data_IF_629636382682
#
_entry.id   IF_629636382682
#
_cell.length_a   1.000
_cell.length_b   1.000
_cell.length_c   1.000
_cell.angle_alpha   90.00
_cell.angle_beta   90.00
_cell.angle_gamma   90.00
#
_symmetry.space_group_name_H-M   'P 1'
#
loop_
_entity.id
_entity.type
_entity.pdbx_description
1 polymer ?
#
# COMPACT_ATOMS: atom_id res chain seq x y z
N UNK A 1 -25.22 -19.17 9.76
CA UNK A 1 -24.60 -17.75 8.74
C UNK A 1 -24.30 -16.94 9.04
N UNK A 2 -23.78 -16.76 9.90
CA UNK A 2 -23.25 -15.69 10.70
C UNK A 2 -21.59 -15.47 11.28
N UNK A 3 -21.03 -16.64 10.77
CA UNK A 3 -19.61 -17.11 11.55
C UNK A 3 -18.34 -16.55 10.65
N UNK A 4 -18.86 -15.98 9.62
CA UNK A 4 -17.72 -15.97 8.13
C UNK A 4 -17.30 -14.24 8.63
N UNK A 5 -18.62 -13.15 8.84
CA UNK A 5 -18.35 -11.90 9.23
C UNK A 5 -17.83 -11.49 10.47
N UNK A 6 -17.77 -12.59 11.33
CA UNK A 6 -17.21 -12.16 12.73
C UNK A 6 -15.72 -12.59 12.89
N UNK A 7 -15.48 -12.91 11.98
CA UNK A 7 -13.99 -13.47 11.84
C UNK A 7 -13.00 -13.05 11.07
N UNK A 8 -13.75 -11.99 10.46
CA UNK A 8 -12.87 -10.84 10.02
C UNK A 8 -12.02 -9.40 10.98
N UNK A 9 -10.61 -10.02 11.09
CA UNK A 9 -9.64 -9.10 11.92
C UNK A 9 -10.06 -7.89 11.22
N UNK A 10 -9.77 -6.89 12.56
CA UNK A 10 -9.93 -5.84 12.95
C UNK A 10 -9.30 -4.78 11.04
N UNK A 11 -9.74 -3.70 10.42
CA UNK A 11 -8.83 -3.53 9.61
C UNK A 11 -8.17 -3.38 9.31
N UNK A 12 -7.08 -2.51 9.95
CA UNK A 12 -5.78 -2.56 10.59
C UNK A 12 -5.10 -3.81 10.13
N UNK A 13 -5.26 -4.99 10.88
CA UNK A 13 -4.60 -6.27 11.24
C UNK A 13 -4.46 -6.86 9.29
N UNK A 14 -6.08 -6.54 9.11
CA UNK A 14 -6.04 -6.96 7.48
C UNK A 14 -5.20 -6.07 6.33
N UNK A 15 -4.68 -5.46 6.35
CA UNK A 15 -3.99 -4.14 6.06
C UNK A 15 -2.18 -4.12 6.01
N UNK A 16 -2.07 -5.09 6.97
CA UNK A 16 -1.11 -5.45 7.91
C UNK A 16 -0.41 -6.62 7.29
N UNK A 17 -1.10 -7.49 7.72
CA UNK A 17 -1.30 -9.34 6.54
C UNK A 17 -0.90 -8.67 5.12
N UNK A 18 -1.97 -8.09 4.58
CA UNK A 18 -1.72 -8.08 3.29
C UNK A 18 -0.54 -7.20 2.49
N UNK A 19 -0.05 -6.26 3.55
CA UNK A 19 1.67 -6.17 3.40
C UNK A 19 2.48 -6.82 3.08
N UNK A 20 2.39 -7.55 4.46
CA UNK A 20 3.65 -8.49 4.86
C UNK A 20 3.86 -9.48 3.72
N UNK A 21 2.25 -9.90 3.23
CA UNK A 21 1.97 -11.35 2.06
C UNK A 21 2.81 -10.04 0.69
N UNK A 22 2.48 -9.02 0.53
CA UNK A 22 3.19 -8.46 -0.70
C UNK A 22 4.64 -8.61 -0.64
N UNK A 23 5.25 -8.04 0.54
CA UNK A 23 6.90 -8.26 0.88
C UNK A 23 7.27 -9.08 0.16
N UNK A 24 6.81 -10.67 0.83
CA UNK A 24 7.55 -12.11 0.57
C UNK A 24 6.75 -12.64 -0.90
N UNK A 25 5.67 -11.89 -1.75
CA UNK A 25 5.43 -12.69 -2.41
C UNK A 25 6.76 -11.62 -3.79
N UNK A 26 6.82 -10.40 -3.76
CA UNK A 26 7.39 -9.60 -4.06
C UNK A 26 9.37 -10.31 -4.34
N UNK A 27 9.63 -10.42 -3.28
CA UNK A 27 10.98 -11.48 -2.83
C UNK A 27 11.12 -12.42 -3.99
N UNK A 28 9.74 -13.57 -4.10
CA UNK A 28 9.46 -14.67 -4.25
C UNK A 28 9.66 -14.31 -6.11
N UNK A 29 8.87 -13.71 -6.49
CA UNK A 29 8.76 -13.02 -8.00
C UNK A 29 10.55 -12.50 -8.20
N UNK A 30 10.74 -11.77 -7.44
CA UNK A 30 11.81 -11.29 -7.24
C UNK A 30 13.14 -12.66 -7.87
N UNK A 31 13.35 -13.34 -6.97
CA UNK A 31 13.72 -14.70 -6.84
C UNK A 31 13.41 -15.78 -8.11
N UNK A 32 12.56 -15.90 -8.65
CA UNK A 32 12.20 -16.75 -9.83
C UNK A 32 12.14 -15.63 -11.14
N UNK A 33 12.57 -14.14 -10.75
CA UNK A 33 13.37 -13.64 -12.04
C UNK A 33 12.19 -13.63 -12.88
N UNK A 34 10.78 -12.98 -12.60
CA UNK A 34 9.77 -12.45 -13.21
C UNK A 34 9.56 -11.07 -13.95
N UNK A 35 9.69 -11.50 -15.34
CA UNK A 35 9.33 -10.07 -16.29
C UNK A 35 8.49 -9.85 -16.82
N UNK A 36 7.69 -8.66 -16.68
CA UNK A 36 6.34 -8.61 -17.91
C UNK A 36 7.50 -7.57 -18.87
N UNK A 37 6.68 -7.93 -20.10
CA UNK A 37 6.56 -7.00 -21.59
C UNK A 37 5.90 -5.28 -20.75
N UNK A 38 6.56 -4.26 -20.78
CA UNK A 38 5.84 -3.05 -20.43
C UNK A 38 4.99 -2.76 -21.38
N UNK A 39 3.46 -2.67 -20.78
CA UNK A 39 2.52 -2.68 -21.50
C UNK A 39 2.00 -0.71 -21.59
N UNK A 40 3.18 -0.33 -22.88
CA UNK A 40 3.02 1.23 -22.66
C UNK A 40 3.91 1.70 -24.00
N UNK A 41 4.49 0.61 -24.77
CA UNK A 41 5.15 1.64 -26.14
C UNK A 41 6.28 2.01 -25.84
N UNK A 42 7.01 1.67 -24.94
CA UNK A 42 8.43 1.87 -25.43
C UNK A 42 9.10 0.05 -25.47
N UNK A 43 8.96 -0.43 -26.65
CA UNK A 43 9.69 -1.29 -28.03
C UNK A 43 11.13 -1.54 -27.19
N UNK A 44 11.33 -2.73 -25.92
CA UNK A 44 12.49 -3.38 -25.02
C UNK A 44 12.17 -2.96 -23.55
N UNK A 45 11.77 -2.19 -23.26
CA UNK A 45 11.59 -2.56 -21.83
C UNK A 45 10.71 -3.30 -21.06
N UNK A 46 11.48 -4.24 -20.15
CA UNK A 46 10.43 -5.34 -19.57
C UNK A 46 10.23 -5.19 -18.00
N UNK A 47 9.56 -4.77 -17.75
CA UNK A 47 9.18 -4.52 -16.33
C UNK A 47 9.69 -5.67 -15.23
N UNK A 48 10.85 -5.67 -14.57
CA UNK A 48 11.20 -6.98 -13.88
C UNK A 48 10.47 -6.47 -12.51
N UNK A 49 10.31 -7.89 -12.13
CA UNK A 49 9.30 -7.63 -10.37
C UNK A 49 11.05 -7.15 -9.22
N UNK A 50 11.02 -6.50 -8.67
CA UNK A 50 11.95 -5.94 -7.21
C UNK A 50 11.17 -6.28 -6.16
N UNK A 51 12.33 -7.13 -5.18
CA UNK A 51 12.02 -7.65 -3.96
C UNK A 51 12.19 -6.41 -3.19
N UNK A 52 11.21 -6.97 -1.64
CA UNK A 52 11.25 -5.43 -0.80
C UNK A 52 12.18 -6.11 0.28
N UNK A 53 12.63 -7.29 0.41
CA UNK A 53 13.36 -7.75 1.41
C UNK A 53 14.54 -7.83 1.72
N UNK A 54 15.34 -7.31 0.60
CA UNK A 54 16.60 -7.09 0.06
C UNK A 54 17.24 -5.97 0.59
N UNK A 55 18.34 -5.19 0.85
CA UNK A 55 18.70 -3.97 1.72
C UNK A 55 18.11 -2.73 1.05
N UNK A 56 18.01 -2.91 -0.81
CA UNK A 56 17.36 -1.62 -1.54
C UNK A 56 15.86 -1.75 -0.92
N UNK A 57 15.27 -2.63 -1.03
CA UNK A 57 14.08 -2.93 -1.04
C UNK A 57 13.37 -2.05 0.64
N UNK A 58 14.40 -2.76 1.71
CA UNK A 58 14.00 -2.31 2.72
C UNK A 58 14.16 -0.68 3.25
N UNK A 59 15.55 -0.44 2.30
CA UNK A 59 16.01 1.09 2.37
C UNK A 59 14.55 2.27 1.70
N UNK A 60 13.93 1.65 0.26
CA UNK A 60 13.02 2.06 0.09
C UNK A 60 11.52 2.19 1.02
N UNK A 61 11.52 1.10 1.50
CA UNK A 61 10.01 0.91 2.21
C UNK A 61 10.33 1.82 3.64
N UNK A 62 11.34 1.93 3.62
CA UNK A 62 11.61 2.70 5.10
C UNK A 62 10.78 3.73 4.79
N UNK A 63 12.44 4.30 3.57
CA UNK A 63 12.39 5.93 3.13
C UNK A 63 11.00 6.71 2.30
N UNK A 64 10.50 5.42 1.60
CA UNK A 64 8.88 6.32 1.57
C UNK A 64 8.08 5.76 2.12
N UNK A 65 7.91 5.63 3.24
CA UNK A 65 6.83 4.98 4.35
C UNK A 65 5.75 6.61 4.82
N UNK A 66 6.29 7.31 4.76
CA UNK A 66 5.96 8.34 5.57
C UNK A 66 5.45 8.99 4.05
N UNK A 67 5.94 9.29 3.23
CA UNK A 67 5.26 9.77 1.78
C UNK A 67 4.15 8.63 1.18
N UNK A 68 4.65 7.52 1.15
CA UNK A 68 3.43 7.11 0.64
C UNK A 68 2.02 7.03 1.25
N UNK A 69 1.89 7.54 2.91
CA UNK A 69 1.23 7.73 3.99
C UNK A 69 0.38 8.96 3.44
N UNK A 70 0.84 9.78 3.58
CA UNK A 70 0.25 11.72 3.74
C UNK A 70 0.01 11.92 2.24
N UNK A 71 0.84 11.09 0.78
CA UNK A 71 0.06 11.34 -0.51
C UNK A 71 -0.81 10.37 -0.20
N UNK A 72 -1.45 9.57 0.11
CA UNK A 72 -2.22 8.71 0.02
C UNK A 72 -3.93 9.50 -0.03
N UNK A 73 -4.84 9.48 -1.74
CA UNK A 73 -5.66 10.30 -1.91
C UNK A 73 -6.62 10.44 -0.88
N UNK A 74 -7.61 9.48 -0.34
CA UNK A 74 -8.55 9.82 0.48
C UNK A 74 -7.92 9.97 2.17
N UNK A 75 -6.80 10.30 2.41
CA UNK A 75 -6.45 11.08 3.87
C UNK A 75 -6.43 12.40 3.37
N UNK A 76 -6.12 13.10 2.61
CA UNK A 76 -6.19 14.80 2.28
C UNK A 76 -7.78 14.82 2.26
N UNK A 77 -9.03 14.75 1.43
CA UNK A 77 -10.33 14.75 1.61
C UNK A 77 -10.82 14.92 2.79
N UNK A 78 -10.78 13.25 4.03
CA UNK A 78 -10.93 13.47 4.95
C UNK A 78 -10.74 14.51 6.26
N UNK A 79 -9.13 14.87 5.88
CA UNK A 79 -8.51 15.78 7.17
C UNK A 79 -9.46 17.24 6.98
N UNK A 80 -9.66 17.42 5.93
CA UNK A 80 -9.99 18.94 5.48
C UNK A 80 -11.44 18.87 5.65
N UNK A 81 -12.22 17.84 5.43
CA UNK A 81 -14.08 17.51 5.40
C UNK A 81 -13.92 17.35 7.15
N UNK A 82 -12.77 16.78 8.19
CA UNK A 82 -13.35 16.69 9.66
C UNK A 82 -12.76 18.19 10.24
N UNK A 83 -11.87 18.76 9.48
CA UNK A 83 -11.81 20.65 9.77
C UNK A 83 -12.88 21.44 9.77
N UNK A 84 -13.94 20.96 8.80
CA UNK A 84 -14.79 21.73 8.44
C UNK A 84 -16.28 21.50 9.10
N UNK A 85 -16.18 20.26 9.36
CA UNK A 85 -17.20 19.72 10.67
C UNK A 85 -17.28 20.42 11.92
N UNK A 86 -15.51 20.09 12.29
CA UNK A 86 -15.01 20.71 13.86
C UNK A 86 -15.25 22.53 13.94
N UNK A 87 -15.44 23.19 12.79
CA UNK A 87 -15.92 24.56 12.74
C UNK A 87 -17.28 24.58 12.64
N UNK A 88 -18.21 23.88 12.06
CA UNK A 88 -19.72 24.05 12.15
C UNK A 88 -20.07 23.46 13.67
N UNK A 89 -19.68 22.46 14.36
CA UNK A 89 -19.82 21.71 15.56
C UNK A 89 -19.57 23.02 16.71
N UNK A 90 -18.67 23.57 16.65
CA UNK A 90 -18.06 24.44 17.92
C UNK A 90 -19.23 25.95 17.82
N UNK A 91 -19.64 25.79 16.54
CA UNK A 91 -20.34 27.32 16.38
C UNK A 91 -21.83 27.45 16.09
N UNK A 92 -22.62 26.51 16.81
CA UNK A 92 -23.73 25.98 16.86
C UNK A 92 -23.93 25.29 18.69
#
# INVERSE_FOLDING_TARGET
MERAGNRLPHPATLFCVAALTVMVLSQIAEALGWRVPSPGGEAGSAVSARGLLDADGLWWALSHLVENFVTFPPLGVVLVAMLGIGVAERSG
#
